data_IF_871235479428
#
_entry.id   IF_871235479428
#
_cell.length_a   1.000
_cell.length_b   1.000
_cell.length_c   1.000
_cell.angle_alpha   90.00
_cell.angle_beta   90.00
_cell.angle_gamma   90.00
#
_symmetry.space_group_name_H-M   'P 1'
#
loop_
_entity.id
_entity.type
_entity.pdbx_description
1 polymer ?
#
# COMPACT_ATOMS: atom_id res chain seq x y z
N UNK A 1 7.12 2.20 1.92
CA UNK A 1 6.84 3.29 2.13
C UNK A 1 8.25 3.15 3.26
N UNK A 2 9.06 3.85 3.94
CA UNK A 2 9.48 4.14 5.34
C UNK A 2 8.88 4.40 6.29
N UNK A 3 8.64 3.54 6.96
CA UNK A 3 7.87 3.89 8.51
C UNK A 3 8.25 3.15 9.90
N UNK A 4 9.93 3.62 10.65
CA UNK A 4 10.35 2.61 11.45
C UNK A 4 9.54 2.81 12.62
N UNK A 5 9.30 1.97 13.32
CA UNK A 5 9.01 2.55 14.72
C UNK A 5 7.28 1.77 14.89
N UNK A 6 6.82 0.88 13.51
CA UNK A 6 5.62 1.05 13.30
C UNK A 6 5.19 -0.99 13.41
N UNK A 7 4.48 -1.53 14.00
CA UNK A 7 4.01 -2.94 13.61
C UNK A 7 3.10 -3.10 12.24
N UNK A 8 3.16 -4.02 12.15
CA UNK A 8 2.58 -4.55 10.59
C UNK A 8 0.91 -4.17 10.88
N UNK A 9 0.13 -4.98 12.19
CA UNK A 9 -1.09 -3.95 12.37
C UNK A 9 -1.71 -2.95 12.40
N UNK A 10 -0.37 -1.75 12.64
CA UNK A 10 -0.85 -0.34 12.84
C UNK A 10 -1.32 0.32 11.42
N UNK A 11 -1.24 -0.22 10.08
CA UNK A 11 -1.49 -0.21 8.97
C UNK A 11 -2.84 -0.90 8.27
N UNK A 12 -3.19 0.39 7.83
CA UNK A 12 -4.70 -0.40 7.27
C UNK A 12 -4.49 0.20 6.12
N UNK A 13 -4.41 -0.58 4.97
CA UNK A 13 -3.93 -0.67 3.28
C UNK A 13 -5.33 -0.87 2.49
N UNK A 14 -5.57 0.26 1.34
CA UNK A 14 -6.86 -0.10 0.76
C UNK A 14 -6.31 0.27 -0.51
N UNK A 15 -6.45 -0.21 -2.03
CA UNK A 15 -5.86 -0.10 -3.13
C UNK A 15 -7.07 -0.05 -3.84
N UNK A 16 -6.99 0.92 -4.57
CA UNK A 16 -7.91 1.35 -5.99
C UNK A 16 -7.58 0.44 -7.05
N UNK A 17 -8.16 0.81 -8.13
CA UNK A 17 -7.67 0.20 -9.52
C UNK A 17 -6.47 1.61 -10.36
N UNK A 18 -6.13 2.75 -9.55
CA UNK A 18 -5.64 3.96 -9.94
C UNK A 18 -5.05 4.46 -8.88
N UNK A 19 -4.90 3.85 -7.32
CA UNK A 19 -4.42 4.49 -6.49
C UNK A 19 -3.89 2.95 -4.99
N UNK A 20 -3.49 3.88 -4.25
CA UNK A 20 -3.26 3.20 -3.17
C UNK A 20 -3.23 4.13 -1.84
N UNK A 21 -3.78 3.64 -0.71
CA UNK A 21 -3.96 4.20 0.10
C UNK A 21 -3.63 3.81 1.55
N UNK A 22 -2.64 4.12 2.25
CA UNK A 22 -2.37 4.02 3.68
C UNK A 22 -2.46 4.66 4.76
N UNK A 23 -3.49 4.19 5.63
CA UNK A 23 -3.86 4.79 7.03
C UNK A 23 -3.06 4.09 8.27
N UNK A 24 -2.25 5.21 9.22
CA UNK A 24 -1.77 4.77 10.13
C UNK A 24 -2.76 5.44 11.32
N UNK A 25 -2.83 5.26 12.83
CA UNK A 25 -3.34 6.56 14.00
C UNK A 25 -2.74 8.08 13.43
N UNK A 26 -1.65 7.93 12.88
CA UNK A 26 -0.75 9.40 13.17
C UNK A 26 -0.79 9.69 12.03
N UNK A 27 -1.11 9.29 10.56
CA UNK A 27 -1.01 9.69 9.04
C UNK A 27 -1.73 9.30 8.16
N UNK A 28 -2.33 9.87 7.11
CA UNK A 28 -2.56 9.03 6.03
C UNK A 28 -2.14 9.56 4.57
N UNK A 29 -1.44 8.59 3.65
CA UNK A 29 -0.95 8.88 2.69
C UNK A 29 -1.75 7.80 1.53
N UNK A 30 -1.87 9.05 0.56
CA UNK A 30 -2.29 8.40 -0.65
C UNK A 30 -1.27 8.74 -1.76
N UNK A 31 -1.27 7.64 -2.88
CA UNK A 31 -0.25 7.80 -4.23
C UNK A 31 -0.86 7.36 -5.18
N UNK A 32 -0.72 8.01 -6.10
CA UNK A 32 -1.85 7.57 -7.73
C UNK A 32 -0.89 6.52 -8.22
N UNK A 33 -1.06 6.32 -9.01
CA UNK A 33 -0.45 4.53 -9.81
C UNK A 33 -0.20 5.44 -11.24
N UNK A 34 0.85 5.36 -11.53
CA UNK A 34 1.05 5.43 -13.36
C UNK A 34 0.10 4.10 -14.14
N UNK A 35 -0.23 3.54 -13.48
CA UNK A 35 -1.25 2.41 -14.65
C UNK A 35 -2.16 1.67 -13.57
N UNK A 36 -3.33 1.52 -14.19
CA UNK A 36 -4.23 0.51 -13.78
C UNK A 36 -3.86 -0.81 -12.97
N UNK A 37 -4.18 -1.05 -12.16
CA UNK A 37 -4.13 -2.45 -11.36
C UNK A 37 -5.27 -3.45 -10.99
N UNK A 38 -5.09 -4.74 -10.50
CA UNK A 38 -6.26 -5.97 -9.91
C UNK A 38 -5.74 -5.49 -8.53
N UNK A 39 -6.74 -4.66 -7.60
CA UNK A 39 -6.62 -3.92 -6.19
C UNK A 39 -6.90 -5.16 -5.33
N UNK A 40 -8.08 -6.26 -6.15
CA UNK A 40 -7.89 -8.15 -5.28
C UNK A 40 -6.84 -8.92 -5.57
N UNK A 41 -5.59 -8.48 -6.21
CA UNK A 41 -4.48 -8.91 -6.38
C UNK A 41 -3.04 -8.38 -5.06
N UNK A 42 -3.81 -7.62 -4.27
CA UNK A 42 -2.99 -6.63 -3.51
C UNK A 42 -1.93 -7.41 -2.31
N UNK A 43 -1.17 -7.50 -2.23
CA UNK A 43 -0.11 -8.28 -1.33
C UNK A 43 0.76 -6.80 -0.78
N UNK A 44 0.71 -6.98 1.01
CA UNK A 44 1.14 -6.51 1.98
C UNK A 44 2.27 -6.63 2.38
N UNK A 45 3.20 -6.43 2.46
CA UNK A 45 5.01 -6.98 3.46
C UNK A 45 5.09 -5.68 4.22
N UNK A 46 5.66 -5.81 5.90
CA UNK A 46 6.04 -5.08 6.46
C UNK A 46 7.70 -5.49 7.12
N UNK A 47 8.11 -4.92 6.68
CA UNK A 47 9.81 -5.50 7.42
C UNK A 47 10.92 -4.85 7.36
N UNK A 48 11.70 -4.29 8.83
CA UNK A 48 12.63 -3.59 8.65
C UNK A 48 11.77 -2.37 8.18
N UNK A 49 10.64 -1.82 9.23
CA UNK A 49 10.18 -0.62 9.03
C UNK A 49 10.10 -0.16 7.24
N UNK A 50 9.91 -0.89 6.94
CA UNK A 50 9.73 -0.76 5.05
C UNK A 50 7.81 -1.36 5.07
N UNK A 51 7.25 -0.55 4.45
CA UNK A 51 6.00 -1.64 3.75
C UNK A 51 5.84 -1.28 2.25
N UNK A 52 5.85 -2.78 1.97
CA UNK A 52 5.85 -3.19 0.40
C UNK A 52 4.71 -3.39 0.10
N UNK A 53 4.02 -2.65 -0.67
CA UNK A 53 2.44 -3.29 -1.04
C UNK A 53 3.04 -3.87 -3.09
N UNK A 54 2.48 -4.78 -3.05
CA UNK A 54 2.40 -5.37 -4.55
C UNK A 54 1.62 -5.94 -5.02
N UNK A 55 1.13 -5.49 -6.42
CA UNK A 55 0.12 -6.04 -7.46
C UNK A 55 0.38 -6.23 -8.19
N UNK A 56 -0.73 -7.03 -9.14
CA UNK A 56 -0.54 -7.29 -10.83
C UNK A 56 -0.77 -5.87 -11.28
N UNK A 57 -0.33 -5.81 -12.85
CA UNK A 57 -1.31 -4.34 -13.42
C UNK A 57 -2.53 -5.44 -14.46
N UNK A 58 -3.19 -4.21 -14.47
CA UNK A 58 -4.00 -4.59 -15.65
C UNK A 58 -3.46 -4.56 -16.88
N UNK A 59 -2.94 -5.19 -17.61
CA UNK A 59 -2.24 -5.22 -18.99
C UNK A 59 -3.33 -4.11 -19.99
N UNK A 60 -3.33 -3.08 -20.61
CA UNK A 60 -3.79 -2.58 -21.33
C UNK A 60 -4.21 -3.32 -22.77
#
# INVERSE_FOLDING_TARGET
MHAPGYDSHDFLVSVSDDSIEVKTNDFIRRKMLGSTVHPESAVTIYRNGVLSVRMKRRDA
#
